data_IF_909526449220
#
_entry.id   IF_909526449220
#
_cell.length_a   1.000
_cell.length_b   1.000
_cell.length_c   1.000
_cell.angle_alpha   90.00
_cell.angle_beta   90.00
_cell.angle_gamma   90.00
#
_symmetry.space_group_name_H-M   'P 1'
#
loop_
_entity.id
_entity.type
_entity.pdbx_description
1 polymer ?
#
# COMPACT_ATOMS: atom_id res chain seq x y z
N UNK A 1 -0.18 20.26 -20.72
CA UNK A 1 -0.81 19.69 -20.45
C UNK A 1 -0.85 18.22 -20.79
N UNK A 2 -0.71 18.07 -22.27
CA UNK A 2 0.29 17.01 -23.27
C UNK A 2 1.71 16.53 -22.73
N UNK A 3 2.11 16.97 -22.47
CA UNK A 3 3.92 16.95 -22.24
C UNK A 3 3.39 16.23 -20.96
N UNK A 4 2.59 16.45 -19.89
CA UNK A 4 2.49 15.36 -18.56
C UNK A 4 2.07 14.14 -18.90
N UNK A 5 0.84 14.62 -19.68
CA UNK A 5 0.42 13.39 -20.16
C UNK A 5 1.16 12.01 -20.55
N UNK A 6 2.07 12.85 -21.39
CA UNK A 6 3.05 11.94 -22.12
C UNK A 6 4.06 11.06 -21.72
N UNK A 7 4.76 11.72 -19.81
CA UNK A 7 5.26 11.35 -19.29
C UNK A 7 4.64 10.29 -17.66
N UNK A 8 3.52 10.10 -18.18
CA UNK A 8 2.62 9.20 -17.56
C UNK A 8 3.07 7.80 -17.38
N UNK A 9 3.52 6.97 -16.18
CA UNK A 9 4.00 5.88 -15.68
C UNK A 9 3.01 5.17 -14.90
N UNK A 10 3.09 3.85 -15.43
CA UNK A 10 1.85 3.15 -14.63
C UNK A 10 2.57 2.41 -13.51
N UNK A 11 1.64 2.54 -12.19
CA UNK A 11 1.75 2.26 -10.58
C UNK A 11 0.90 1.15 -10.23
N UNK A 12 1.34 1.20 -9.16
CA UNK A 12 -0.21 0.40 -8.70
C UNK A 12 -0.58 0.79 -7.73
N UNK A 13 -2.13 0.59 -7.41
CA UNK A 13 -2.68 1.54 -6.54
C UNK A 13 -3.30 0.37 -5.33
N UNK A 14 -2.60 0.52 -4.01
CA UNK A 14 -3.40 -0.77 -3.14
C UNK A 14 -4.61 -0.05 -2.12
N UNK A 15 -5.63 -0.54 -1.95
CA UNK A 15 -6.43 -0.07 -1.01
C UNK A 15 -6.24 -1.08 -0.01
N UNK A 16 -5.78 -0.98 1.66
CA UNK A 16 -5.49 -2.32 2.58
C UNK A 16 -7.02 -2.07 3.57
N UNK A 17 -7.88 -2.87 3.85
CA UNK A 17 -9.02 -2.85 4.55
C UNK A 17 -8.71 -3.84 5.66
N UNK A 18 -9.31 -4.15 7.08
CA UNK A 18 -8.81 -4.37 7.90
C UNK A 18 -10.50 -5.59 7.96
N UNK A 19 -10.19 -6.63 8.18
CA UNK A 19 -10.90 -8.00 8.78
C UNK A 19 -11.22 -7.89 10.32
N UNK A 20 -12.17 -8.14 10.80
CA UNK A 20 -12.59 -8.46 12.08
C UNK A 20 -11.27 -8.70 13.30
N UNK A 21 -11.12 -9.45 12.55
CA UNK A 21 -9.41 -9.98 12.90
C UNK A 21 -8.59 -8.57 13.43
N UNK A 22 -8.57 -7.58 12.86
CA UNK A 22 -7.94 -6.77 13.11
C UNK A 22 -7.97 -6.01 14.28
N UNK A 23 -8.90 -5.71 14.68
CA UNK A 23 -9.89 -5.40 16.29
C UNK A 23 -9.26 -6.21 17.29
N UNK A 24 -9.18 -7.24 16.95
CA UNK A 24 -8.25 -8.35 18.29
C UNK A 24 -7.50 -8.08 18.64
N UNK A 25 -7.28 -8.03 20.44
CA UNK A 25 -6.01 -7.46 20.74
C UNK A 25 -4.57 -8.49 20.09
N UNK A 26 -4.46 -9.42 20.15
CA UNK A 26 -3.54 -10.59 19.44
C UNK A 26 -2.84 -9.30 18.30
N UNK A 27 -3.74 -9.04 17.61
CA UNK A 27 -3.45 -8.42 16.52
C UNK A 27 -2.19 -7.16 16.33
N UNK A 28 -2.23 -6.85 17.50
CA UNK A 28 -1.34 -5.89 17.60
C UNK A 28 0.26 -6.09 17.58
N UNK A 29 0.67 -6.85 18.00
CA UNK A 29 1.90 -7.32 17.59
C UNK A 29 2.49 -7.43 15.82
N UNK A 30 1.43 -7.88 15.44
CA UNK A 30 1.22 -8.40 13.76
C UNK A 30 0.96 -6.98 13.02
N UNK A 31 0.24 -6.20 13.06
CA UNK A 31 -0.07 -4.81 12.65
C UNK A 31 1.61 -3.59 13.16
N UNK A 32 2.03 -4.13 14.32
CA UNK A 32 3.46 -3.62 14.48
C UNK A 32 4.41 -3.78 12.98
N UNK A 33 4.68 -4.99 13.01
CA UNK A 33 5.27 -6.00 11.97
C UNK A 33 5.08 -5.69 10.46
N UNK A 34 3.59 -5.55 10.27
CA UNK A 34 3.16 -4.84 9.00
C UNK A 34 3.98 -3.52 8.64
N UNK A 35 3.15 -2.93 9.44
CA UNK A 35 4.26 -0.81 9.61
C UNK A 35 5.18 -0.77 9.04
N UNK A 36 6.42 -1.69 10.07
CA UNK A 36 7.74 -1.99 9.68
C UNK A 36 7.73 -2.78 8.40
N UNK A 37 7.28 -3.13 7.97
CA UNK A 37 7.57 -3.66 6.47
C UNK A 37 7.04 -2.64 5.46
N UNK A 38 5.88 -1.73 5.58
CA UNK A 38 5.61 -0.68 4.81
C UNK A 38 6.89 0.38 4.71
N UNK A 39 7.42 0.40 5.97
CA UNK A 39 8.59 1.42 6.10
C UNK A 39 9.69 0.92 5.35
N UNK A 40 10.05 0.04 5.34
CA UNK A 40 11.08 -0.50 4.50
C UNK A 40 10.86 -0.44 3.22
N UNK A 41 9.71 -0.78 2.74
CA UNK A 41 9.11 -0.95 1.37
C UNK A 41 9.08 0.36 0.29
N UNK A 42 8.76 1.61 1.42
CA UNK A 42 8.91 2.84 1.36
C UNK A 42 10.29 3.50 1.48
N UNK A 43 11.35 3.11 2.17
CA UNK A 43 12.73 3.58 2.24
C UNK A 43 13.63 3.00 0.89
N UNK A 44 13.06 1.69 0.67
CA UNK A 44 13.62 1.07 -0.90
C UNK A 44 12.95 1.47 -2.29
N UNK A 45 12.24 2.70 -2.00
CA UNK A 45 11.42 3.22 -3.55
C UNK A 45 10.52 2.30 -4.11
N UNK A 46 10.00 1.08 -3.48
CA UNK A 46 9.39 0.21 -3.90
C UNK A 46 7.58 0.87 -3.77
N UNK A 47 7.27 1.08 -2.40
CA UNK A 47 5.86 1.61 -2.14
C UNK A 47 6.32 3.23 -1.35
N UNK A 48 6.43 4.22 -2.57
CA UNK A 48 7.01 5.51 -2.01
C UNK A 48 6.11 6.23 -1.67
N UNK A 49 4.43 5.87 -1.73
CA UNK A 49 3.05 6.78 -1.18
C UNK A 49 2.72 5.07 -0.19
N UNK A 50 2.59 5.81 1.52
CA UNK A 50 2.25 4.97 2.63
C UNK A 50 1.28 6.01 3.04
N UNK A 51 -0.16 5.54 3.26
CA UNK A 51 -1.32 6.46 3.72
C UNK A 51 -1.87 5.80 4.73
N UNK A 52 -1.88 5.47 5.75
CA UNK A 52 -2.62 5.01 7.05
C UNK A 52 -3.83 5.48 6.86
N UNK A 53 -5.45 5.09 7.37
CA UNK A 53 -6.62 5.58 6.99
C UNK A 53 -6.63 5.34 7.93
N UNK A 54 -7.49 5.77 9.42
CA UNK A 54 -8.02 5.93 10.61
C UNK A 54 -9.38 5.71 10.83
N UNK A 55 -10.07 4.93 9.22
CA UNK A 55 -11.39 4.76 9.41
C UNK A 55 -11.78 3.00 10.22
N UNK A 56 -12.98 2.46 10.39
CA UNK A 56 -12.96 1.53 10.35
C UNK A 56 -12.83 0.75 8.94
N UNK A 57 -13.30 1.02 7.74
CA UNK A 57 -13.63 0.67 6.47
C UNK A 57 -12.03 0.65 5.55
N UNK A 58 -11.13 1.21 5.78
CA UNK A 58 -10.17 1.50 5.07
C UNK A 58 -9.04 1.43 6.06
N UNK A 59 -8.15 0.89 6.28
CA UNK A 59 -6.66 0.57 7.21
C UNK A 59 -5.57 1.92 6.09
N UNK A 60 -5.48 1.77 4.88
CA UNK A 60 -4.08 2.44 4.25
C UNK A 60 -4.70 2.76 2.46
N UNK A 61 -4.15 3.62 2.33
CA UNK A 61 -3.82 3.70 0.97
C UNK A 61 -2.63 3.82 0.33
N UNK A 62 -1.89 2.95 -0.66
CA UNK A 62 -0.80 3.18 -0.68
C UNK A 62 -0.34 2.87 -2.28
N UNK A 63 0.79 3.63 -2.69
CA UNK A 63 0.92 3.62 -4.00
C UNK A 63 2.49 2.81 -4.31
N UNK A 64 2.52 1.85 -5.31
CA UNK A 64 3.36 1.38 -5.56
C UNK A 64 4.33 1.27 -6.76
N UNK A 65 5.21 1.35 -6.94
CA UNK A 65 6.01 1.54 -7.94
C UNK A 65 6.65 0.14 -9.15
N UNK A 66 5.44 -0.24 -9.03
CA UNK A 66 5.69 -1.32 -9.56
C UNK A 66 4.14 -1.32 -10.19
N UNK A 67 3.83 -2.97 -11.08
CA UNK A 67 3.06 -3.09 -11.77
C UNK A 67 1.99 -4.02 -10.91
N UNK A 68 0.55 -4.19 -11.17
CA UNK A 68 0.27 -4.80 -10.19
C UNK A 68 -0.05 -5.85 -9.89
N UNK A 69 0.53 -6.77 -10.54
CA UNK A 69 0.76 -8.54 -10.76
C UNK A 69 2.00 -8.53 -9.17
N UNK A 70 3.13 -7.48 -9.47
CA UNK A 70 4.40 -7.23 -8.68
C UNK A 70 3.48 -7.05 -7.62
N UNK A 71 2.78 -5.74 -7.49
CA UNK A 71 2.30 -5.06 -5.92
C UNK A 71 1.50 -6.50 -5.34
N UNK A 72 0.57 -7.15 -6.23
CA UNK A 72 -0.21 -8.62 -5.60
C UNK A 72 0.70 -9.59 -4.58
N UNK A 73 1.70 -9.99 -5.75
CA UNK A 73 2.91 -10.75 -4.93
C UNK A 73 3.56 -10.39 -3.41
N UNK A 74 4.01 -8.79 -3.45
CA UNK A 74 4.52 -8.53 -2.55
C UNK A 74 3.29 -8.00 -1.64
N UNK A 75 2.13 -7.87 -1.68
CA UNK A 75 1.48 -7.61 -0.25
C UNK A 75 1.09 -9.15 0.14
N UNK A 76 0.72 -10.19 -0.91
CA UNK A 76 0.62 -11.37 -0.28
C UNK A 76 1.63 -12.16 0.74
N UNK A 77 2.94 -11.44 0.47
CA UNK A 77 4.05 -11.73 1.54
C UNK A 77 3.71 -10.78 3.16
N UNK A 78 2.89 -9.83 2.86
CA UNK A 78 2.60 -8.72 4.16
C UNK A 78 2.10 -10.01 5.62
N UNK A 79 2.90 -9.34 6.93
CA UNK A 79 2.40 -10.45 7.44
C UNK A 79 1.28 -10.23 8.44
N UNK A 80 0.47 -9.00 8.66
CA UNK A 80 -0.82 -8.78 8.37
C UNK A 80 -1.71 -9.73 7.48
N UNK A 81 -1.72 -9.70 6.05
CA UNK A 81 -2.25 -10.11 5.24
C UNK A 81 -2.43 -11.62 5.37
N UNK A 82 -0.84 -12.52 5.55
CA UNK A 82 -1.10 -13.64 5.88
C UNK A 82 -1.19 -14.01 7.19
N UNK A 83 -2.10 -13.60 8.11
CA UNK A 83 -2.22 -13.42 9.35
C UNK A 83 -3.87 -13.68 9.32
N UNK A 84 -4.34 -12.85 8.04
CA UNK A 84 -5.92 -12.72 7.99
C UNK A 84 -6.51 -11.21 8.46
N UNK A 85 -5.47 -10.27 8.98
CA UNK A 85 -5.82 -8.91 9.64
C UNK A 85 -6.34 -8.00 8.66
N UNK A 86 -5.76 -8.40 7.18
CA UNK A 86 -5.94 -7.55 6.41
C UNK A 86 -6.29 -8.56 5.17
N UNK A 87 -7.45 -7.38 4.06
CA UNK A 87 -7.40 -7.65 2.87
C UNK A 87 -6.86 -6.47 2.04
N UNK A 88 -6.49 -6.98 0.80
CA UNK A 88 -5.90 -5.78 -0.34
C UNK A 88 -7.21 -5.58 -1.32
N UNK A 89 -6.96 -4.75 -2.11
CA UNK A 89 -7.54 -4.61 -3.36
C UNK A 89 -6.45 -3.98 -4.03
N UNK A 90 -6.20 -4.22 -5.19
CA UNK A 90 -4.92 -4.11 -6.14
C UNK A 90 -5.58 -3.07 -7.86
N UNK A 91 -5.07 -2.27 -7.75
CA UNK A 91 -5.64 -2.06 -9.20
C UNK A 91 -3.96 -1.20 -10.09
N UNK A 92 -4.26 -0.95 -11.21
CA UNK A 92 -3.16 -0.44 -11.62
C UNK A 92 -3.33 0.91 -12.10
N UNK A 93 -2.96 1.83 -11.83
CA UNK A 93 -3.04 3.19 -12.40
C UNK A 93 -1.76 4.04 -13.01
N UNK A 94 -2.08 5.20 -13.29
CA UNK A 94 -1.08 6.15 -13.62
C UNK A 94 -0.66 6.92 -12.75
N UNK A 95 0.50 7.53 -12.65
CA UNK A 95 0.88 8.67 -11.97
C UNK A 95 1.68 9.90 -13.38
N UNK A 96 2.51 10.45 -12.52
CA UNK A 96 3.48 11.21 -12.95
C UNK A 96 4.75 11.40 -11.91
N UNK A 97 5.89 11.01 -13.41
CA UNK A 97 7.36 10.85 -12.05
C UNK A 97 7.38 12.37 -11.71
N UNK A 98 7.76 12.62 -10.24
CA UNK A 98 8.28 13.42 -9.70
C UNK A 98 6.80 14.39 -8.50
N UNK A 99 5.76 13.43 -9.01
CA UNK A 99 4.61 13.86 -7.72
C UNK A 99 5.07 13.38 -6.73
N UNK A 100 4.96 14.04 -5.54
CA UNK A 100 5.12 13.99 -4.16
C UNK A 100 4.06 14.93 -2.90
N UNK A 101 4.18 14.32 -1.92
CA UNK A 101 2.98 14.87 -1.24
C UNK A 101 3.72 15.91 -0.89
N UNK A 102 3.25 17.38 -0.51
CA UNK A 102 3.76 18.72 0.33
C UNK A 102 4.49 18.44 1.65
N UNK A 103 5.52 19.28 1.84
CA UNK A 103 5.88 19.00 3.27
C UNK A 103 4.98 19.98 4.32
#
# INVERSE_FOLDING_TARGET
MHHRINQAKTYALMVLKPTPKYFEADSRPIVWEHGRRNMALQAAGIMPIVCPVGDEQISGICIFNTDADEARAIMAEDPGVRAGIFIFEIHGCRGFPGDALPA
#
